data_IF_694289146606
#
_entry.id   IF_694289146606
#
_cell.length_a   1.000
_cell.length_b   1.000
_cell.length_c   1.000
_cell.angle_alpha   90.00
_cell.angle_beta   90.00
_cell.angle_gamma   90.00
#
_symmetry.space_group_name_H-M   'P 1'
#
loop_
_entity.id
_entity.type
_entity.pdbx_description
1 polymer ?
#
# COMPACT_ATOMS: atom_id res chain seq x y z
N UNK A 1 8.72 -29.70 16.22
CA UNK A 1 8.12 -28.54 15.94
C UNK A 1 8.66 -27.24 15.74
N UNK A 2 9.60 -26.80 15.23
CA UNK A 2 10.18 -25.65 15.51
C UNK A 2 9.61 -24.62 14.65
N UNK A 3 8.18 -23.72 16.10
CA UNK A 3 8.32 -22.64 15.62
C UNK A 3 8.96 -21.69 15.40
N UNK A 4 9.47 -21.20 13.99
CA UNK A 4 9.97 -20.13 13.48
C UNK A 4 9.36 -19.00 14.17
N UNK A 5 9.87 -17.84 14.82
CA UNK A 5 9.31 -16.95 15.63
C UNK A 5 9.47 -16.09 14.62
N UNK A 6 8.07 -15.61 13.90
CA UNK A 6 7.74 -14.41 13.01
C UNK A 6 8.99 -13.53 13.75
N UNK A 7 9.07 -12.79 12.28
CA UNK A 7 10.03 -11.27 12.82
C UNK A 7 8.75 -10.31 11.97
N UNK A 8 8.05 -9.55 13.29
CA UNK A 8 7.44 -8.30 13.13
C UNK A 8 8.15 -7.87 12.32
N UNK A 9 9.15 -6.85 12.26
CA UNK A 9 9.54 -5.87 12.04
C UNK A 9 10.36 -6.19 10.54
N UNK A 10 10.56 -7.23 10.77
CA UNK A 10 10.89 -7.45 8.79
C UNK A 10 9.46 -7.68 8.22
N UNK A 11 8.58 -8.25 8.30
CA UNK A 11 7.01 -7.89 7.74
C UNK A 11 6.61 -6.82 7.57
N UNK A 12 6.71 -5.77 8.69
CA UNK A 12 6.42 -4.67 8.58
C UNK A 12 7.20 -3.71 7.70
N UNK A 13 8.81 -3.94 7.69
CA UNK A 13 9.16 -3.74 6.31
C UNK A 13 9.13 -4.33 5.25
N UNK A 14 8.77 -4.95 4.73
CA UNK A 14 8.41 -5.26 3.54
C UNK A 14 6.96 -4.98 2.91
N UNK A 15 5.65 -5.01 3.76
CA UNK A 15 4.95 -4.27 3.88
C UNK A 15 5.05 -2.47 3.57
N UNK A 16 5.94 -1.95 4.20
CA UNK A 16 6.01 -0.26 3.87
C UNK A 16 7.02 -0.13 2.44
N UNK A 17 7.54 -1.15 2.21
CA UNK A 17 8.26 -1.09 0.54
C UNK A 17 7.41 -1.54 -0.16
N UNK A 18 5.88 -2.23 -0.28
CA UNK A 18 5.35 -2.36 -0.88
C UNK A 18 4.51 -1.41 -1.30
N UNK A 19 4.01 -0.82 -0.04
CA UNK A 19 3.34 0.43 -0.26
C UNK A 19 4.00 1.79 -0.91
N UNK A 20 5.12 1.85 -0.55
CA UNK A 20 5.74 2.96 -1.30
C UNK A 20 6.37 2.65 -2.85
N UNK A 21 6.39 1.10 -3.31
CA UNK A 21 6.42 1.20 -4.07
C UNK A 21 4.80 1.58 -4.95
N UNK A 22 3.56 0.93 -4.43
CA UNK A 22 2.83 1.36 -4.74
C UNK A 22 2.23 3.40 -5.24
N UNK A 23 2.93 3.54 -4.04
CA UNK A 23 2.83 5.36 -3.96
C UNK A 23 3.62 5.80 -5.20
N UNK A 24 4.88 5.08 -5.53
CA UNK A 24 5.84 5.59 -6.74
C UNK A 24 4.96 5.60 -8.24
N UNK A 25 4.38 4.35 -8.37
CA UNK A 25 3.61 4.03 -9.39
C UNK A 25 2.47 4.87 -9.56
N UNK A 26 1.81 5.27 -8.68
CA UNK A 26 0.97 6.14 -8.61
C UNK A 26 1.12 7.31 -8.94
N UNK A 27 2.15 8.12 -8.73
CA UNK A 27 2.60 9.47 -8.63
C UNK A 27 3.01 9.64 -10.38
N UNK A 28 3.86 8.21 -10.19
CA UNK A 28 4.41 7.98 -12.05
C UNK A 28 3.37 8.26 -12.81
N UNK A 29 1.79 8.24 -12.63
CA UNK A 29 0.72 7.61 -13.17
C UNK A 29 0.59 6.38 -13.82
N UNK A 30 1.53 5.24 -13.60
CA UNK A 30 1.76 3.69 -14.00
C UNK A 30 0.52 2.94 -13.31
N UNK A 31 0.47 3.69 -12.57
CA UNK A 31 -1.75 3.01 -12.02
C UNK A 31 -2.65 3.72 -12.19
N UNK A 32 -3.59 2.50 -13.25
CA UNK A 32 -5.02 3.55 -13.55
C UNK A 32 -5.48 2.59 -13.11
N UNK A 33 -6.73 3.29 -12.05
CA UNK A 33 -7.76 2.99 -11.54
C UNK A 33 -9.24 3.23 -12.12
N UNK A 34 -9.24 3.36 -13.16
CA UNK A 34 -10.47 2.88 -14.59
C UNK A 34 -11.27 4.33 -14.53
N UNK A 35 -11.16 5.81 -13.41
CA UNK A 35 -11.65 6.73 -13.33
C UNK A 35 -11.49 8.00 -14.41
N UNK A 36 -10.14 7.74 -15.30
CA UNK A 36 -9.88 8.56 -16.07
C UNK A 36 -9.07 9.34 -15.45
N UNK A 37 -9.44 10.86 -15.49
CA UNK A 37 -9.39 12.40 -14.82
C UNK A 37 -9.42 11.73 -13.20
N UNK A 38 -10.41 11.14 -12.93
CA UNK A 38 -10.53 10.39 -11.25
C UNK A 38 -9.83 10.13 -10.85
N UNK A 39 -8.72 8.99 -11.48
CA UNK A 39 -7.20 8.61 -10.97
C UNK A 39 -6.53 9.29 -10.25
N UNK A 40 -6.15 10.88 -10.22
CA UNK A 40 -5.79 11.76 -9.50
C UNK A 40 -6.14 11.78 -7.91
N UNK A 41 -7.68 11.60 -7.99
CA UNK A 41 -7.83 11.67 -6.35
C UNK A 41 -7.63 10.47 -5.31
N UNK A 42 -7.29 9.50 -6.06
CA UNK A 42 -6.14 8.38 -5.26
C UNK A 42 -4.88 8.72 -4.53
N UNK A 43 -4.25 9.70 -4.80
CA UNK A 43 -2.72 10.29 -5.15
C UNK A 43 -2.91 10.53 -3.83
N UNK A 44 -3.97 11.72 -3.40
CA UNK A 44 -3.57 12.38 -2.02
C UNK A 44 -3.46 11.05 -0.46
N UNK A 45 -4.71 10.37 -0.92
CA UNK A 45 -5.07 9.34 0.39
C UNK A 45 -3.46 8.02 -0.10
N UNK A 46 -3.36 8.42 -0.92
CA UNK A 46 -2.11 6.93 -1.33
C UNK A 46 -0.51 7.63 -0.57
N UNK A 47 -0.21 8.55 -0.89
CA UNK A 47 0.68 9.53 0.02
C UNK A 47 0.67 9.60 1.27
N UNK A 48 -0.50 10.02 1.93
CA UNK A 48 -0.49 10.06 2.94
C UNK A 48 -0.46 9.13 3.72
N UNK A 49 -0.95 7.85 3.43
CA UNK A 49 -1.22 6.45 4.28
C UNK A 49 0.40 6.13 3.88
N UNK A 50 1.27 5.99 2.94
CA UNK A 50 2.47 5.79 2.87
C UNK A 50 3.71 7.00 4.24
N UNK A 51 3.21 7.97 4.03
CA UNK A 51 4.23 8.99 5.30
C UNK A 51 3.63 8.34 6.53
N UNK A 52 2.66 8.16 6.53
CA UNK A 52 1.64 7.88 7.98
C UNK A 52 2.59 6.36 8.41
N UNK A 53 2.51 5.10 7.72
CA UNK A 53 3.31 4.31 8.05
C UNK A 53 4.95 4.31 7.97
N UNK A 54 5.62 5.38 7.13
CA UNK A 54 6.70 5.45 7.70
C UNK A 54 7.21 6.41 8.93
N UNK A 55 6.28 7.47 9.15
CA UNK A 55 6.27 8.22 10.41
C UNK A 55 6.19 7.30 11.92
N UNK A 56 5.35 6.33 11.87
CA UNK A 56 4.61 5.43 12.75
C UNK A 56 5.63 4.35 12.91
N UNK A 57 6.81 3.88 11.92
CA UNK A 57 7.24 3.04 11.77
C UNK A 57 8.64 3.61 12.69
N UNK A 58 9.18 4.69 12.46
CA UNK A 58 10.19 5.31 13.20
C UNK A 58 9.60 5.64 14.41
N UNK A 59 8.64 5.81 15.05
CA UNK A 59 8.10 6.22 16.34
C UNK A 59 8.27 4.80 17.64
N UNK A 60 7.89 3.92 16.60
CA UNK A 60 7.90 2.51 17.01
C UNK A 60 9.29 1.69 17.42
N UNK A 61 9.96 1.92 16.40
CA UNK A 61 11.29 1.51 16.90
C UNK A 61 12.05 2.33 17.19
N UNK A 62 12.02 3.96 17.61
CA UNK A 62 12.42 4.96 18.56
C UNK A 62 12.43 4.04 20.30
N UNK A 63 10.81 4.21 20.43
CA UNK A 63 10.10 3.51 21.60
C UNK A 63 10.19 1.91 21.89
N UNK A 64 10.98 1.06 20.86
CA UNK A 64 11.21 -0.48 20.99
C UNK A 64 9.94 -1.14 21.57
N UNK A 65 8.93 -0.46 20.95
CA UNK A 65 7.75 -0.91 22.06
C UNK A 65 7.13 -1.77 20.38
N UNK A 66 7.03 -3.33 21.47
CA UNK A 66 6.23 -4.60 20.06
C UNK A 66 4.92 -4.49 19.98
N UNK A 67 4.02 -3.68 20.80
CA UNK A 67 2.58 -4.20 20.69
C UNK A 67 2.03 -3.67 19.66
N UNK A 68 2.46 -2.98 18.98
CA UNK A 68 1.69 -2.22 17.96
C UNK A 68 2.02 -2.65 16.48
N UNK A 69 3.42 -3.46 16.36
CA UNK A 69 3.98 -3.59 14.74
C UNK A 69 3.00 -4.66 14.40
N UNK A 70 2.11 -5.53 15.31
CA UNK A 70 0.67 -6.57 14.03
C UNK A 70 -0.16 -5.21 13.58
N UNK A 71 -1.08 -4.57 14.19
CA UNK A 71 -2.10 -3.63 14.04
C UNK A 71 -1.54 -3.04 13.03
N UNK A 72 -0.08 -2.15 12.93
CA UNK A 72 0.39 -1.78 11.84
C UNK A 72 0.52 -2.40 10.45
N UNK A 73 0.71 -3.73 10.93
CA UNK A 73 1.03 -4.31 9.39
C UNK A 73 -0.33 -5.06 8.85
N UNK A 74 -1.41 -4.68 9.51
CA UNK A 74 -2.56 -5.08 8.95
C UNK A 74 -3.52 -4.20 8.46
N UNK A 75 -3.43 -3.18 9.12
CA UNK A 75 -4.27 -2.17 8.76
C UNK A 75 -3.44 -1.81 7.41
N UNK A 76 -1.73 -1.61 7.17
CA UNK A 76 -1.00 -1.06 6.28
C UNK A 76 -1.19 -2.16 5.11
N UNK A 77 -1.33 -3.32 5.17
CA UNK A 77 -1.79 -4.85 3.93
C UNK A 77 -3.39 -4.30 3.65
N UNK A 78 -4.11 -3.81 4.58
CA UNK A 78 -5.46 -3.96 4.18
C UNK A 78 -5.54 -2.58 3.34
N UNK A 79 -4.70 -1.21 3.48
CA UNK A 79 -4.87 -0.51 2.32
C UNK A 79 -4.37 -0.67 1.60
N UNK A 80 -2.71 -1.45 1.46
CA UNK A 80 -2.37 -2.05 0.35
C UNK A 80 -3.17 -2.81 -0.63
N UNK A 81 -4.13 -3.43 -0.08
CA UNK A 81 -4.68 -4.65 -0.91
C UNK A 81 -6.18 -3.92 -1.68
N UNK A 82 -6.77 -2.54 -0.91
CA UNK A 82 -7.43 -2.19 -1.56
C UNK A 82 -7.54 -0.94 -2.55
N UNK A 83 -6.32 -0.61 -2.53
CA UNK A 83 -5.17 -0.06 -3.53
C UNK A 83 -5.62 -0.47 -4.64
N UNK A 84 -4.73 -1.84 -4.39
CA UNK A 84 -4.66 -3.26 -5.65
C UNK A 84 -6.12 -3.34 -5.73
N UNK A 85 -7.06 -3.80 -5.21
CA UNK A 85 -8.26 -4.01 -5.30
C UNK A 85 -9.07 -3.11 -6.15
N UNK A 86 -8.83 -1.29 -5.98
CA UNK A 86 -9.26 -0.54 -6.76
C UNK A 86 -8.53 -0.35 -7.98
N UNK A 87 -7.56 -1.09 -8.68
CA UNK A 87 -6.28 -0.88 -9.45
C UNK A 87 -6.99 -2.15 -10.83
N UNK A 88 -7.84 -3.05 -10.16
CA UNK A 88 -8.06 -4.19 -10.41
C UNK A 88 -9.42 -4.78 -10.56
N UNK A 89 -10.09 -5.36 -9.95
CA UNK A 89 -11.30 -5.53 -9.93
C UNK A 89 -12.32 -4.50 -9.48
N UNK A 90 -11.99 -3.61 -8.73
CA UNK A 90 -12.66 -2.66 -7.77
C UNK A 90 -12.82 -1.59 -9.08
N UNK A 91 -11.75 -1.91 -10.46
CA UNK A 91 -11.90 -0.37 -11.16
C UNK A 91 -13.52 0.51 -11.76
N UNK A 92 -12.76 1.06 -11.70
CA UNK A 92 -13.98 2.32 -12.33
C UNK A 92 -14.88 1.85 -13.64
N UNK A 93 -15.89 1.95 -13.56
CA UNK A 93 -16.72 2.30 -15.07
C UNK A 93 -16.49 2.97 -16.25
N UNK A 94 -15.68 3.67 -16.15
CA UNK A 94 -14.96 4.06 -17.45
C UNK A 94 -13.96 3.12 -18.69
N UNK A 95 -12.76 2.80 -17.88
CA UNK A 95 -12.39 1.45 -18.37
C UNK A 95 -12.15 0.24 -17.24
N UNK A 96 -13.13 -0.43 -17.83
CA UNK A 96 -12.79 -1.67 -17.10
C UNK A 96 -11.91 -1.98 -17.08
N UNK A 97 -11.81 -3.40 -16.06
CA UNK A 97 -10.19 -4.07 -16.14
C UNK A 97 -9.87 -5.24 -17.68
N UNK A 98 -8.77 -4.95 -18.04
CA UNK A 98 -8.63 -5.45 -19.06
C UNK A 98 -7.46 -6.84 -19.17
N UNK A 99 -6.83 -6.84 -17.99
CA UNK A 99 -5.35 -7.37 -17.40
C UNK A 99 -4.54 -7.07 -17.22
N UNK A 100 -4.47 -5.56 -17.37
CA UNK A 100 -3.58 -4.89 -17.25
C UNK A 100 -3.67 -3.66 -15.96
N UNK A 101 -2.61 -3.63 -14.94
CA UNK A 101 -2.32 -2.93 -14.18
C UNK A 101 -1.63 -1.72 -13.99
N UNK A 102 -0.92 -1.22 -15.58
CA UNK A 102 -0.09 -0.52 -15.61
C UNK A 102 -0.68 -0.12 -17.33
N UNK A 103 -0.05 1.55 -16.97
CA UNK A 103 -0.39 1.84 -18.33
C UNK A 103 0.16 1.85 -19.55
N UNK A 104 1.34 1.68 -19.44
CA UNK A 104 2.03 0.80 -20.23
C UNK A 104 1.71 -0.15 -20.82
N UNK A 105 1.84 -0.18 -23.00
CA UNK A 105 1.07 -1.31 -23.33
C UNK A 105 2.92 -2.06 -23.96
#
# INVERSE_FOLDING_TARGET
MIIKKINLKKINRIVLWILIGICILTIVGLLNFGHGLGNIIYFPPIILATVAHIVITRRLNRKNNNKYWLPLIMISSLISLTIVYYATLGRGGEFSWDGRVFFIK
#
